data_IF_897126477367
#
_entry.id   IF_897126477367
#
_cell.length_a   1.000
_cell.length_b   1.000
_cell.length_c   1.000
_cell.angle_alpha   90.00
_cell.angle_beta   90.00
_cell.angle_gamma   90.00
#
_symmetry.space_group_name_H-M   'P 1'
#
loop_
_entity.id
_entity.type
_entity.pdbx_description
1 polymer ?
#
# COMPACT_ATOMS: atom_id res chain seq x y z
N UNK A 1 21.50 27.34 28.17
CA UNK A 1 22.34 27.46 26.78
C UNK A 1 21.58 26.79 25.59
N UNK A 2 21.32 27.64 24.65
CA UNK A 2 20.54 27.47 23.65
C UNK A 2 21.30 26.49 23.32
N UNK A 3 20.89 25.00 22.71
CA UNK A 3 20.97 24.23 21.89
C UNK A 3 21.53 24.99 20.46
N UNK A 4 21.96 25.06 19.75
CA UNK A 4 22.65 24.92 18.07
C UNK A 4 21.26 24.01 17.55
N UNK A 5 20.54 24.83 16.78
CA UNK A 5 19.50 24.01 15.79
C UNK A 5 20.70 23.15 15.10
N UNK A 6 20.16 22.25 14.78
CA UNK A 6 21.33 21.17 13.70
C UNK A 6 20.87 21.52 12.43
N UNK A 7 21.98 21.48 11.67
CA UNK A 7 21.87 21.90 10.49
C UNK A 7 21.03 21.52 9.34
N UNK A 8 19.71 20.10 9.95
CA UNK A 8 19.46 20.04 9.36
C UNK A 8 17.85 20.59 9.93
N UNK A 9 17.80 20.72 10.91
CA UNK A 9 16.56 21.82 11.57
C UNK A 9 16.26 23.07 10.34
N UNK A 10 17.41 23.43 10.52
CA UNK A 10 17.90 24.88 9.85
C UNK A 10 17.24 24.73 8.39
N UNK A 11 17.63 23.68 7.55
CA UNK A 11 16.99 23.40 6.26
C UNK A 11 16.01 23.37 6.11
N UNK A 12 15.18 22.83 7.49
CA UNK A 12 13.73 22.48 7.68
C UNK A 12 13.04 23.69 7.82
N UNK A 13 13.37 24.60 8.02
CA UNK A 13 13.10 25.57 8.71
C UNK A 13 12.77 26.70 7.04
N UNK A 14 14.12 26.82 6.53
CA UNK A 14 14.40 27.45 5.44
C UNK A 14 13.07 26.84 4.20
N UNK A 15 13.21 25.44 4.31
CA UNK A 15 11.91 25.32 3.31
C UNK A 15 10.52 25.36 3.75
N UNK A 16 10.29 24.97 4.62
CA UNK A 16 8.99 26.04 5.40
C UNK A 16 8.70 27.74 4.82
N UNK A 17 9.71 28.33 4.75
CA UNK A 17 10.14 29.61 4.76
C UNK A 17 9.73 30.39 3.43
N UNK A 18 9.48 31.37 3.33
CA UNK A 18 8.94 32.53 2.36
C UNK A 18 9.68 32.61 1.02
N UNK A 19 11.02 32.63 1.42
CA UNK A 19 12.20 32.08 0.21
C UNK A 19 12.06 31.15 -0.41
N UNK A 20 11.69 31.42 -2.23
CA UNK A 20 11.82 30.39 -2.83
C UNK A 20 13.10 29.47 -2.72
N UNK A 21 13.26 28.02 -2.72
CA UNK A 21 14.16 27.31 -2.98
C UNK A 21 14.41 26.42 -4.29
N UNK A 22 16.03 27.06 -5.13
CA UNK A 22 15.65 26.47 -6.72
C UNK A 22 15.95 25.09 -6.39
N UNK A 23 15.58 23.95 -7.54
CA UNK A 23 15.45 23.03 -7.25
C UNK A 23 17.06 22.40 -7.62
N UNK A 24 17.98 23.02 -8.06
CA UNK A 24 19.32 22.41 -7.77
C UNK A 24 19.93 22.69 -6.72
N UNK A 25 19.37 23.56 -5.47
CA UNK A 25 19.99 23.62 -4.39
C UNK A 25 20.32 22.37 -3.77
N UNK A 26 21.80 22.56 -2.62
CA UNK A 26 22.17 21.64 -2.32
C UNK A 26 21.76 21.03 -0.92
N UNK A 27 20.41 21.80 -0.26
CA UNK A 27 19.61 21.70 0.86
C UNK A 27 19.04 20.51 0.52
N UNK A 28 18.07 20.01 -0.65
CA UNK A 28 17.32 18.63 -1.04
C UNK A 28 18.16 17.51 -1.20
N UNK A 29 19.56 17.16 -1.51
CA UNK A 29 20.35 16.68 -1.09
C UNK A 29 21.05 16.53 0.39
N UNK A 30 21.04 17.09 0.95
CA UNK A 30 21.59 17.54 2.28
C UNK A 30 19.98 17.30 3.00
N UNK A 31 19.00 17.12 3.34
CA UNK A 31 17.36 17.12 3.49
C UNK A 31 16.92 15.17 3.10
N UNK A 32 17.87 14.81 2.20
CA UNK A 32 17.77 13.32 1.96
C UNK A 32 18.89 12.27 2.64
N UNK A 33 19.96 12.91 2.50
CA UNK A 33 20.98 12.61 3.17
C UNK A 33 21.40 12.44 4.59
N UNK A 34 21.18 13.54 5.16
CA UNK A 34 20.90 14.20 6.50
C UNK A 34 20.71 13.31 7.46
N UNK A 35 20.93 13.14 8.88
CA UNK A 35 20.61 12.88 9.87
C UNK A 35 19.99 13.48 10.68
N UNK A 36 19.09 12.91 11.61
CA UNK A 36 18.35 14.14 11.87
C UNK A 36 18.39 13.30 13.84
N UNK A 37 18.53 14.27 15.01
CA UNK A 37 18.49 14.20 16.24
C UNK A 37 17.19 13.76 16.57
N UNK A 38 17.11 12.25 17.02
CA UNK A 38 15.41 12.12 17.92
C UNK A 38 15.52 11.60 19.02
N UNK A 39 14.37 11.92 19.93
CA UNK A 39 14.17 10.95 21.11
C UNK A 39 14.38 9.55 20.87
N UNK A 40 14.87 8.65 22.07
CA UNK A 40 14.77 7.38 21.84
C UNK A 40 13.39 6.94 22.05
N UNK A 41 12.84 7.75 22.79
CA UNK A 41 11.06 7.25 23.01
C UNK A 41 10.30 7.96 22.34
N UNK A 42 8.96 7.38 22.07
CA UNK A 42 7.98 8.16 20.92
C UNK A 42 8.79 8.93 19.84
N UNK A 43 8.96 8.46 18.80
CA UNK A 43 9.67 8.65 17.89
C UNK A 43 8.78 8.88 16.63
N UNK A 44 7.94 8.11 16.63
CA UNK A 44 6.63 8.09 15.61
C UNK A 44 5.54 9.47 16.46
N UNK A 45 5.32 9.64 17.80
CA UNK A 45 4.79 11.13 17.62
C UNK A 45 5.54 12.25 17.64
N UNK A 46 6.72 12.10 17.63
CA UNK A 46 7.94 13.15 17.37
C UNK A 46 8.04 13.58 16.21
N UNK A 47 8.07 12.28 15.42
CA UNK A 47 7.66 12.78 13.90
C UNK A 47 6.52 13.22 13.16
N UNK A 48 5.88 12.66 14.12
CA UNK A 48 4.29 13.38 13.87
C UNK A 48 4.28 14.96 14.07
N UNK A 49 4.81 15.11 15.20
CA UNK A 49 4.51 16.93 16.03
C UNK A 49 5.69 17.43 14.73
N UNK A 50 6.66 17.27 14.74
CA UNK A 50 7.36 18.04 13.76
C UNK A 50 7.10 18.09 12.46
N UNK A 51 6.63 16.88 11.70
CA UNK A 51 6.35 17.29 10.44
C UNK A 51 5.06 18.34 10.48
N UNK A 52 4.00 17.84 11.11
CA UNK A 52 2.88 18.55 11.17
C UNK A 52 3.38 20.30 11.44
N UNK A 53 3.91 20.95 12.47
CA UNK A 53 4.65 21.89 12.82
C UNK A 53 5.33 23.03 11.61
N UNK A 54 6.25 22.10 10.60
CA UNK A 54 6.90 22.40 9.33
C UNK A 54 5.76 22.41 8.04
N UNK A 55 4.65 20.99 8.29
CA UNK A 55 4.05 21.27 6.98
C UNK A 55 2.90 22.34 7.16
N UNK A 56 2.19 23.04 8.15
CA UNK A 56 2.03 24.12 8.52
C UNK A 56 2.14 25.07 7.97
N UNK A 57 3.41 25.38 8.40
CA UNK A 57 4.36 26.86 8.05
C UNK A 57 4.28 26.66 6.65
N UNK A 58 5.06 25.40 6.20
CA UNK A 58 4.99 25.57 4.85
C UNK A 58 3.93 25.86 3.93
N UNK A 59 2.57 25.31 4.37
CA UNK A 59 1.14 25.59 3.89
C UNK A 59 1.20 27.26 3.63
N UNK A 60 1.31 27.61 4.59
CA UNK A 60 0.27 29.17 4.86
C UNK A 60 1.95 30.15 3.97
N UNK A 61 2.72 29.37 3.94
CA UNK A 61 4.02 30.57 3.21
C UNK A 61 4.37 29.74 1.45
N UNK A 62 3.85 28.69 1.39
CA UNK A 62 4.01 27.95 -0.28
C UNK A 62 3.52 28.69 -0.85
N UNK A 63 2.24 29.14 -0.82
CA UNK A 63 1.77 30.24 -2.05
C UNK A 63 2.45 31.27 -2.68
N UNK A 64 3.81 31.55 -1.83
CA UNK A 64 4.80 32.29 -2.00
C UNK A 64 6.21 31.87 -2.58
N UNK A 65 6.42 30.48 -1.50
CA UNK A 65 8.00 30.22 -2.06
C UNK A 65 7.43 29.18 -3.41
N UNK A 66 7.09 28.52 -3.34
CA UNK A 66 6.70 27.12 -4.27
C UNK A 66 7.39 25.82 -3.84
N UNK A 67 8.01 26.36 -2.57
CA UNK A 67 8.83 25.04 -1.87
C UNK A 67 8.28 23.60 -2.30
N UNK A 68 7.10 23.90 -1.62
CA UNK A 68 6.09 22.38 -1.43
C UNK A 68 6.10 21.74 -2.30
N UNK A 69 5.99 22.16 -3.73
CA UNK A 69 5.70 22.27 -5.14
C UNK A 69 7.40 21.67 -5.71
N UNK A 70 8.47 22.14 -5.33
CA UNK A 70 9.76 21.74 -5.96
C UNK A 70 10.22 20.14 -5.00
N UNK A 71 9.72 20.30 -3.45
CA UNK A 71 9.49 19.04 -2.77
C UNK A 71 9.20 17.85 -3.29
N UNK A 72 7.75 18.10 -4.32
CA UNK A 72 6.97 17.20 -5.04
C UNK A 72 8.02 16.54 -6.35
N UNK A 73 8.37 17.85 -6.75
CA UNK A 73 9.08 17.70 -8.08
C UNK A 73 10.30 16.32 -7.81
N UNK A 74 11.05 16.51 -7.35
CA UNK A 74 12.30 15.98 -6.35
C UNK A 74 11.24 14.92 -6.29
N UNK A 75 10.66 14.39 -5.69
CA UNK A 75 10.22 12.78 -5.37
C UNK A 75 9.33 12.24 -6.33
N UNK A 76 9.06 13.14 -7.83
CA UNK A 76 8.37 12.71 -8.74
C UNK A 76 10.12 12.08 -9.66
N UNK A 77 11.01 13.26 -9.75
CA UNK A 77 12.44 12.78 -10.01
C UNK A 77 12.61 11.32 -9.19
N UNK A 78 13.06 11.08 -8.21
CA UNK A 78 13.59 9.71 -7.63
C UNK A 78 12.90 9.15 -7.68
N UNK A 79 11.62 8.98 -7.71
CA UNK A 79 10.42 7.84 -8.26
C UNK A 79 10.96 7.31 -9.17
N UNK A 80 10.82 8.53 -10.38
CA UNK A 80 10.89 8.12 -11.86
C UNK A 80 12.30 7.10 -11.79
N UNK A 81 13.27 7.86 -11.01
CA UNK A 81 14.42 7.03 -11.17
C UNK A 81 14.82 5.52 -11.08
N UNK A 82 14.54 5.32 -10.29
CA UNK A 82 13.81 3.93 -9.37
C UNK A 82 13.11 2.99 -10.10
N UNK A 83 12.10 3.68 -11.07
CA UNK A 83 10.95 2.84 -11.82
C UNK A 83 11.97 2.52 -13.23
N UNK A 84 12.75 3.51 -13.52
CA UNK A 84 13.41 3.48 -14.72
C UNK A 84 14.14 2.18 -15.72
N UNK A 85 13.73 0.98 -15.30
CA UNK A 85 14.22 -0.16 -15.82
C UNK A 85 15.47 -0.42 -15.91
N UNK A 86 16.59 0.70 -16.07
CA UNK A 86 18.03 0.33 -16.01
C UNK A 86 18.71 0.14 -14.78
N UNK A 87 18.82 -0.79 -14.39
CA UNK A 87 18.67 -1.47 -13.34
C UNK A 87 20.23 -1.65 -12.48
N UNK A 88 21.38 -0.86 -13.73
CA UNK A 88 22.71 -0.77 -13.16
C UNK A 88 23.09 0.68 -13.10
N UNK A 89 22.14 1.41 -13.00
CA UNK A 89 21.95 2.97 -12.52
C UNK A 89 21.70 3.34 -11.36
N UNK A 90 20.33 2.55 -11.26
CA UNK A 90 19.72 2.74 -9.45
C UNK A 90 20.44 2.56 -8.63
N UNK A 91 21.79 3.55 -7.43
CA UNK A 91 21.86 3.04 -6.58
C UNK A 91 21.39 2.41 -4.96
N UNK A 92 22.05 1.93 -4.10
CA UNK A 92 20.83 1.83 -2.69
C UNK A 92 20.36 3.57 -1.85
N UNK A 93 21.54 4.40 -2.39
CA UNK A 93 21.49 5.20 -1.59
C UNK A 93 20.19 6.20 -2.39
N UNK A 94 20.08 5.53 -3.66
CA UNK A 94 19.14 6.76 -4.37
C UNK A 94 17.55 6.19 -4.12
N UNK A 95 17.52 4.84 -3.91
CA UNK A 95 16.18 4.13 -3.00
C UNK A 95 15.51 4.82 -1.58
N UNK A 96 17.23 5.24 -1.05
CA UNK A 96 16.88 5.67 0.34
C UNK A 96 16.56 7.24 0.01
N UNK A 97 17.11 8.43 -0.75
CA UNK A 97 16.65 9.01 -0.95
C UNK A 97 15.44 9.50 -1.20
N UNK A 98 14.85 8.72 -2.34
CA UNK A 98 13.42 8.67 -2.87
C UNK A 98 12.55 8.12 -1.24
N UNK A 99 12.85 7.11 -0.76
CA UNK A 99 12.22 6.76 0.76
C UNK A 99 11.74 7.82 1.47
N UNK A 100 13.02 8.48 1.79
CA UNK A 100 13.43 9.45 2.67
C UNK A 100 12.21 11.16 2.48
N UNK A 101 12.08 10.90 1.08
CA UNK A 101 11.25 12.01 0.08
C UNK A 101 9.37 11.64 0.52
N UNK A 102 9.16 9.92 0.31
CA UNK A 102 7.85 9.53 0.55
C UNK A 102 7.80 9.99 1.60
N UNK A 103 8.45 9.32 2.55
CA UNK A 103 7.66 9.39 4.05
C UNK A 103 7.68 10.69 4.56
N UNK A 104 8.56 11.79 4.02
CA UNK A 104 8.20 13.32 4.28
C UNK A 104 6.99 14.14 3.50
N UNK A 105 6.40 13.52 2.56
CA UNK A 105 5.73 13.98 1.30
C UNK A 105 4.18 13.05 2.09
N UNK A 106 4.18 11.93 2.87
CA UNK A 106 3.82 11.03 3.33
C UNK A 106 2.88 12.11 4.64
N UNK A 107 3.81 12.65 5.21
CA UNK A 107 3.70 13.03 6.66
C UNK A 107 3.16 14.40 6.31
N UNK A 108 3.13 15.01 5.49
CA UNK A 108 2.67 16.43 5.04
C UNK A 108 1.81 16.48 4.86
N UNK A 109 1.10 15.02 3.54
CA UNK A 109 -0.25 14.91 3.27
C UNK A 109 -1.22 14.57 4.14
N UNK A 110 -0.91 13.39 5.61
CA UNK A 110 -1.03 13.29 5.93
C UNK A 110 -1.87 14.48 7.55
N UNK A 111 -1.10 15.71 7.58
CA UNK A 111 -1.20 16.50 8.25
C UNK A 111 -2.10 17.41 7.54
N UNK A 112 -2.30 17.69 6.30
CA UNK A 112 -2.65 18.75 5.30
C UNK A 112 -4.23 17.96 4.75
N UNK A 113 -4.68 16.53 5.06
CA UNK A 113 -6.09 15.90 5.20
C UNK A 113 -6.30 15.85 6.92
N UNK A 114 -5.54 15.77 7.83
CA UNK A 114 -6.18 16.60 9.46
C UNK A 114 -6.60 17.77 9.74
N UNK A 115 -5.48 18.70 9.17
CA UNK A 115 -6.18 19.94 9.69
C UNK A 115 -6.58 20.80 8.87
N UNK A 116 -6.64 20.77 7.31
CA UNK A 116 -7.29 21.34 6.30
C UNK A 116 -8.36 21.17 6.34
N UNK A 117 -9.58 22.34 5.10
CA UNK A 117 -10.69 21.69 4.57
C UNK A 117 -10.49 21.47 3.81
N UNK A 118 -11.88 20.72 3.56
CA UNK A 118 -12.02 19.89 2.08
C UNK A 118 -11.65 21.50 0.85
N UNK A 119 -12.49 22.18 0.85
CA UNK A 119 -11.99 23.46 0.11
C UNK A 119 -10.00 23.88 -0.41
N UNK A 120 -9.95 24.60 1.09
CA UNK A 120 -8.46 24.89 0.87
C UNK A 120 -7.72 23.38 0.53
N UNK A 121 -8.04 22.30 0.91
CA UNK A 121 -7.44 20.96 0.25
C UNK A 121 -7.52 20.92 -1.14
N UNK A 122 -8.79 21.31 -1.99
CA UNK A 122 -8.58 21.48 -3.32
C UNK A 122 -8.13 22.81 -3.99
N UNK A 123 -8.00 23.92 -2.99
CA UNK A 123 -7.50 24.79 -3.55
C UNK A 123 -5.99 24.57 -3.70
N UNK A 124 -5.34 23.56 -2.58
CA UNK A 124 -3.84 23.60 -3.15
C UNK A 124 -3.48 22.44 -3.99
N UNK A 125 -4.68 21.05 -4.06
CA UNK A 125 -3.81 20.37 -5.00
C UNK A 125 -5.14 20.45 -6.49
N UNK A 126 -6.35 20.78 -6.21
CA UNK A 126 -6.94 21.41 -7.08
C UNK A 126 -6.60 22.53 -8.25
N UNK A 127 -6.32 23.42 -7.63
CA UNK A 127 -5.80 24.89 -8.27
C UNK A 127 -4.33 24.42 -9.30
N UNK A 128 -4.54 25.05 -10.87
CA UNK A 128 -3.76 25.00 -11.67
C UNK A 128 -2.08 25.93 -10.66
N UNK A 129 -1.05 24.83 -11.16
CA UNK A 129 -0.36 25.05 -10.22
C UNK A 129 0.35 26.38 -10.85
N UNK A 130 0.66 27.13 -9.98
CA UNK A 130 0.94 28.28 -9.70
C UNK A 130 1.99 29.11 -11.70
N UNK A 131 1.86 30.26 -11.88
CA UNK A 131 2.00 30.38 -13.51
C UNK A 131 3.91 30.39 -13.49
N UNK A 132 4.68 29.99 -12.79
CA UNK A 132 5.45 30.22 -12.52
C UNK A 132 6.28 28.89 -13.64
N UNK A 133 5.49 27.88 -13.79
CA UNK A 133 5.89 26.62 -14.85
C UNK A 133 5.65 26.56 -15.86
N UNK A 134 5.62 28.06 -16.75
CA UNK A 134 5.30 28.12 -18.20
C UNK A 134 6.12 27.87 -19.16
N UNK A 135 7.46 27.47 -18.50
CA UNK A 135 8.63 26.97 -19.48
C UNK A 135 8.55 25.50 -19.77
N UNK A 136 7.67 24.65 -19.16
CA UNK A 136 7.96 22.94 -20.05
C UNK A 136 6.67 23.11 -20.16
N UNK A 137 6.68 22.75 -21.81
CA UNK A 137 5.79 22.19 -22.39
C UNK A 137 5.27 21.31 -23.08
N UNK A 138 5.54 20.27 -21.26
CA UNK A 138 4.26 19.28 -21.23
C UNK A 138 2.71 19.63 -20.69
N UNK A 139 2.21 19.62 -20.92
CA UNK A 139 0.74 19.50 -20.49
C UNK A 139 0.03 19.35 -19.27
N UNK A 140 0.86 18.31 -18.97
CA UNK A 140 0.51 17.46 -17.86
C UNK A 140 1.46 18.16 -16.09
N UNK A 141 -0.49 18.40 -15.35
CA UNK A 141 -0.23 19.10 -14.10
C UNK A 141 1.30 18.28 -13.04
N UNK A 142 1.61 19.29 -12.62
CA UNK A 142 2.58 18.40 -11.43
C UNK A 142 1.61 17.37 -10.75
N UNK A 143 0.57 17.67 -10.17
CA UNK A 143 -0.30 16.76 -9.32
C UNK A 143 -0.35 15.40 -10.35
N UNK A 144 -0.71 15.23 -11.74
CA UNK A 144 -0.37 14.12 -12.20
C UNK A 144 0.32 13.29 -12.51
N UNK A 145 1.56 13.96 -12.14
CA UNK A 145 2.86 13.41 -12.91
C UNK A 145 3.16 12.96 -11.43
N UNK A 146 3.30 13.71 -9.94
CA UNK A 146 3.27 12.89 -8.37
C UNK A 146 2.03 11.70 -8.44
N UNK A 147 0.79 11.42 -8.74
CA UNK A 147 0.06 10.29 -8.77
C UNK A 147 0.36 9.45 -9.98
N UNK A 148 0.97 9.70 -10.91
CA UNK A 148 1.31 8.91 -11.76
C UNK A 148 2.86 8.17 -11.49
N UNK A 149 4.03 9.05 -10.93
CA UNK A 149 4.93 8.35 -10.16
C UNK A 149 4.50 7.76 -9.11
N UNK A 150 3.93 7.80 -7.96
CA UNK A 150 3.64 6.97 -7.30
C UNK A 150 3.31 5.69 -7.47
N UNK A 151 1.97 5.92 -8.62
CA UNK A 151 1.14 4.38 -9.15
C UNK A 151 2.38 3.43 -9.08
N UNK A 152 3.13 4.41 -9.94
CA UNK A 152 3.97 3.54 -11.40
C UNK A 152 5.01 3.00 -10.28
N UNK A 153 5.29 3.21 -9.75
CA UNK A 153 6.34 2.41 -8.53
C UNK A 153 5.82 1.39 -7.46
N UNK A 154 4.47 1.28 -7.16
CA UNK A 154 3.82 0.18 -6.90
C UNK A 154 3.57 -1.09 -7.93
N UNK A 155 2.93 -0.26 -9.35
CA UNK A 155 2.91 -1.53 -10.38
C UNK A 155 4.47 -2.02 -10.58
N UNK A 156 5.00 -1.49 -10.77
CA UNK A 156 6.92 -1.98 -10.95
C UNK A 156 7.06 -2.79 -10.19
N UNK A 157 7.31 -3.98 -10.82
CA UNK A 157 8.06 -5.38 -10.02
C UNK A 157 9.93 -4.58 -10.07
N UNK A 158 10.05 -3.15 -9.23
CA UNK A 158 11.15 -2.90 -9.09
C UNK A 158 12.18 -4.18 -8.07
N UNK A 159 12.13 -4.98 -8.33
CA UNK A 159 13.20 -6.25 -7.79
C UNK A 159 11.55 -7.18 -6.80
N UNK A 160 11.88 -8.25 -6.77
CA UNK A 160 11.52 -9.43 -5.76
C UNK A 160 11.82 -8.15 -4.70
N UNK A 161 10.91 -7.50 -3.57
CA UNK A 161 11.20 -6.91 -2.55
C UNK A 161 12.31 -7.55 -1.30
N UNK A 162 13.89 -7.92 -1.89
CA UNK A 162 14.52 -8.27 -1.64
C UNK A 162 15.30 -7.76 -0.19
N UNK A 163 15.82 -6.36 -0.59
CA UNK A 163 16.51 -5.49 0.23
C UNK A 163 15.51 -4.38 1.00
N UNK A 164 15.70 -4.30 2.04
CA UNK A 164 15.12 -3.68 3.07
C UNK A 164 14.90 -2.32 2.53
N UNK A 165 15.97 -1.58 1.65
CA UNK A 165 14.73 -0.26 1.36
C UNK A 165 14.12 -0.28 -0.05
N UNK A 166 14.18 -1.03 -0.59
CA UNK A 166 12.85 -1.19 -1.73
C UNK A 166 11.51 -1.22 -0.80
N UNK A 167 11.87 -2.96 0.00
CA UNK A 167 10.64 -3.29 0.44
C UNK A 167 9.96 -1.93 1.41
N UNK A 168 10.88 -1.18 1.97
CA UNK A 168 10.59 0.01 2.75
C UNK A 168 10.42 1.28 2.06
N UNK A 169 10.29 1.56 0.70
CA UNK A 169 9.98 2.34 -0.56
C UNK A 169 8.61 2.12 -0.94
N UNK A 170 8.42 0.80 -1.07
CA UNK A 170 7.22 0.21 -1.80
C UNK A 170 6.34 0.35 -0.66
N UNK A 171 6.35 -0.03 0.72
CA UNK A 171 5.92 0.43 2.17
C UNK A 171 4.77 1.16 2.09
N UNK A 172 6.14 2.63 2.41
CA UNK A 172 5.54 4.06 2.20
C UNK A 172 4.99 4.59 1.02
N UNK A 173 4.96 4.33 -0.26
CA UNK A 173 4.55 4.55 -1.65
C UNK A 173 3.07 3.97 -1.20
N UNK A 174 2.55 2.96 -0.36
CA UNK A 174 1.44 2.53 -0.27
C UNK A 174 0.89 2.76 0.73
N UNK A 175 1.73 3.33 1.89
CA UNK A 175 0.96 4.29 2.48
C UNK A 175 1.06 5.82 2.11
N UNK A 176 1.50 6.20 1.11
CA UNK A 176 1.20 7.69 0.79
C UNK A 176 -0.07 7.27 0.21
N UNK A 177 -0.23 6.61 -0.78
CA UNK A 177 -1.32 6.56 -1.52
C UNK A 177 -2.95 6.25 -0.88
N UNK A 178 -2.66 5.63 0.45
CA UNK A 178 -3.29 5.42 1.26
C UNK A 178 -4.11 6.77 1.98
N UNK A 179 -2.93 7.76 2.10
CA UNK A 179 -3.45 8.94 2.76
C UNK A 179 -3.52 10.16 1.70
N UNK A 180 -3.43 10.04 0.57
CA UNK A 180 -4.16 10.61 -0.42
C UNK A 180 -5.17 10.21 -0.80
N UNK A 181 -5.83 8.96 -0.72
CA UNK A 181 -6.71 8.46 -0.83
C UNK A 181 -7.90 8.48 0.17
N UNK A 182 -7.55 9.09 1.73
CA UNK A 182 -7.91 9.37 2.85
C UNK A 182 -8.82 10.58 2.48
N UNK A 183 -8.79 11.66 2.24
CA UNK A 183 -9.38 12.46 1.70
C UNK A 183 -11.03 12.48 1.35
N UNK A 184 -11.45 10.84 0.77
CA UNK A 184 -12.63 10.52 0.58
C UNK A 184 -13.32 10.31 1.85
N UNK A 185 -13.24 10.39 3.23
CA UNK A 185 -13.77 9.71 4.26
C UNK A 185 -14.55 10.84 4.95
N UNK A 186 -14.28 12.44 4.89
CA UNK A 186 -14.19 13.37 4.71
C UNK A 186 -15.34 13.92 3.94
N UNK A 187 -15.89 13.52 3.09
CA UNK A 187 -16.29 14.43 1.85
C UNK A 187 -17.79 13.81 1.91
N UNK A 188 -19.16 14.52 1.95
CA UNK A 188 -20.62 13.95 2.09
C UNK A 188 -20.53 13.67 0.70
N UNK A 189 -21.76 12.46 0.29
CA UNK A 189 -22.56 12.33 -0.88
C UNK A 189 -22.66 13.74 -2.00
N UNK A 190 -21.85 13.43 -2.73
CA UNK A 190 -22.11 14.65 -3.71
C UNK A 190 -20.73 15.96 -3.33
N UNK A 191 -20.06 15.60 -2.64
CA UNK A 191 -18.60 16.41 -2.36
C UNK A 191 -17.62 16.70 -3.92
N UNK A 192 -17.18 17.43 -3.85
CA UNK A 192 -15.68 17.65 -4.56
C UNK A 192 -15.06 16.76 -4.96
N UNK A 193 -15.08 16.37 -6.16
CA UNK A 193 -13.79 15.16 -6.95
C UNK A 193 -12.14 15.39 -5.91
N UNK A 194 -11.96 14.00 -5.49
CA UNK A 194 -10.89 14.18 -4.92
C UNK A 194 -9.52 13.92 -6.08
N UNK A 195 -8.77 14.82 -5.76
CA UNK A 195 -8.19 15.38 -7.29
C UNK A 195 -6.68 13.93 -7.32
N UNK A 196 -6.97 13.25 -6.43
CA UNK A 196 -5.31 12.18 -6.59
C UNK A 196 -6.25 11.02 -7.23
N UNK A 197 -7.66 10.60 -6.62
CA UNK A 197 -8.36 9.14 -7.24
C UNK A 197 -9.02 9.31 -8.01
N UNK A 198 -9.52 10.41 -8.43
CA UNK A 198 -10.25 11.05 -9.72
C UNK A 198 -9.62 11.04 -10.74
N UNK A 199 -8.18 11.61 -11.11
CA UNK A 199 -6.63 11.01 -11.43
C UNK A 199 -6.20 9.91 -11.98
N UNK A 200 -6.20 9.07 -10.79
CA UNK A 200 -6.02 7.60 -10.93
C UNK A 200 -6.92 6.49 -11.33
N UNK A 201 -8.33 7.07 -11.42
CA UNK A 201 -9.30 6.84 -12.01
C UNK A 201 -9.84 6.95 -13.76
N UNK A 202 -9.08 7.84 -13.80
CA UNK A 202 -9.30 8.35 -15.20
C UNK A 202 -8.23 8.11 -16.21
N UNK A 203 -6.53 6.88 -15.63
CA UNK A 203 -5.62 6.63 -16.02
C UNK A 203 -6.32 5.06 -15.92
N UNK A 204 -7.57 4.35 -17.33
CA UNK A 204 -7.59 3.03 -17.17
C UNK A 204 -6.79 2.08 -17.75
N UNK A 205 -5.28 2.94 -17.97
CA UNK A 205 -3.99 2.12 -18.46
C UNK A 205 -3.41 1.72 -16.87
N UNK A 206 -3.55 1.73 -16.02
CA UNK A 206 -3.19 1.44 -14.85
C UNK A 206 -4.09 0.22 -14.58
N UNK A 207 -5.68 0.33 -14.24
CA UNK A 207 -5.98 -1.05 -13.85
C UNK A 207 -5.46 -2.24 -13.44
N UNK A 208 -5.07 -2.52 -14.76
CA UNK A 208 -4.66 -3.70 -15.05
C UNK A 208 -3.42 -4.02 -14.02
N UNK A 209 -2.27 -3.42 -13.97
CA UNK A 209 -1.52 -3.40 -13.67
C UNK A 209 -1.27 -3.24 -12.09
N UNK A 210 -2.09 -2.32 -12.00
CA UNK A 210 -1.94 -1.93 -10.35
C UNK A 210 -2.89 -2.96 -9.77
N UNK A 211 -3.70 -3.53 -9.75
CA UNK A 211 -4.20 -4.96 -9.54
C UNK A 211 -3.95 -5.91 -9.01
N UNK A 212 -3.13 -6.24 -10.64
CA UNK A 212 -2.16 -7.38 -10.86
C UNK A 212 -1.08 -7.21 -9.58
N UNK A 213 -0.40 -6.38 -9.98
CA UNK A 213 0.97 -5.84 -8.55
C UNK A 213 0.52 -5.80 -7.08
N UNK A 214 -0.80 -5.48 -6.85
CA UNK A 214 -1.73 -5.43 -5.82
C UNK A 214 -2.10 -6.89 -5.03
N UNK A 215 -2.39 -7.94 -5.92
CA UNK A 215 -2.75 -9.02 -5.76
C UNK A 215 -1.76 -10.05 -5.36
N UNK A 216 -0.90 -9.58 -6.41
CA UNK A 216 0.26 -10.67 -6.54
C UNK A 216 1.67 -10.27 -5.03
N UNK A 217 1.51 -9.21 -4.51
CA UNK A 217 1.79 -8.49 -3.14
C UNK A 217 1.38 -9.10 -2.15
N UNK A 218 0.07 -9.24 -2.32
CA UNK A 218 -1.05 -9.80 -1.04
C UNK A 218 -1.04 -11.03 -1.00
N UNK A 219 -0.65 -11.86 -2.56
CA UNK A 219 -1.01 -13.20 -2.09
C UNK A 219 0.63 -14.25 -1.81
N UNK A 220 1.77 -13.18 -1.67
CA UNK A 220 3.15 -13.72 -1.47
C UNK A 220 3.44 -13.00 -0.11
N UNK A 221 3.09 -11.90 0.07
CA UNK A 221 2.77 -11.76 2.01
C UNK A 221 4.55 -12.18 2.44
N UNK A 222 5.10 -11.11 1.77
CA UNK A 222 6.45 -10.82 2.09
C UNK A 222 6.68 -10.82 3.37
N UNK A 223 7.18 -11.11 4.06
CA UNK A 223 7.92 -10.51 5.37
C UNK A 223 8.91 -9.63 5.21
N UNK A 224 8.42 -8.84 6.26
CA UNK A 224 9.56 -7.58 5.85
C UNK A 224 10.72 -7.97 6.05
N UNK A 225 11.73 -7.16 5.34
CA UNK A 225 13.37 -7.51 5.46
C UNK A 225 14.07 -6.86 6.42
N UNK A 226 14.84 -7.60 7.22
CA UNK A 226 15.27 -7.74 8.37
C UNK A 226 16.51 -5.91 8.27
N UNK A 227 15.91 -5.00 9.09
CA UNK A 227 16.89 -3.51 8.69
C UNK A 227 18.38 -4.27 8.83
N UNK A 228 18.83 -3.19 8.01
CA UNK A 228 20.86 -3.35 8.34
C UNK A 228 21.02 -2.90 9.82
N UNK A 229 21.74 -3.54 10.28
CA UNK A 229 22.17 -3.57 11.86
C UNK A 229 22.49 -2.26 11.58
N UNK A 230 21.58 -1.29 12.31
CA UNK A 230 22.89 -0.21 12.46
C UNK A 230 23.37 -0.37 13.89
N UNK A 231 24.76 -0.45 13.04
CA UNK A 231 25.82 -0.47 14.07
C UNK A 231 25.74 0.27 15.09
N UNK A 232 25.83 -0.10 16.13
CA UNK A 232 26.00 0.54 17.79
C UNK A 232 27.29 1.42 17.46
N UNK A 233 27.22 2.97 17.47
CA UNK A 233 28.21 3.61 17.45
C UNK A 233 28.99 3.08 18.67
N UNK A 234 30.24 2.89 18.28
CA UNK A 234 30.74 2.10 19.01
C UNK A 234 30.68 2.61 21.23
N UNK A 235 30.10 1.49 21.15
CA UNK A 235 29.07 1.65 22.77
C UNK A 235 30.08 1.16 24.11
N UNK A 236 31.91 1.08 23.84
CA UNK A 236 32.65 0.59 24.39
C UNK A 236 33.52 1.92 24.77
N UNK A 237 33.36 3.35 24.64
CA UNK A 237 34.17 4.40 24.85
C UNK A 237 33.22 5.64 25.54
N UNK A 238 32.79 5.74 26.78
CA UNK A 238 31.73 6.52 27.46
C UNK A 238 30.61 6.35 27.69
N UNK A 239 29.44 6.28 28.56
CA UNK A 239 28.57 6.24 29.07
C UNK A 239 28.16 7.56 28.59
N UNK A 240 27.59 8.00 27.16
CA UNK A 240 27.01 9.09 27.24
C UNK A 240 25.63 8.94 27.53
N UNK A 241 24.86 9.66 28.77
CA UNK A 241 23.60 9.56 28.93
C UNK A 241 22.36 10.24 28.09
N UNK A 242 23.22 11.09 26.97
CA UNK A 242 22.48 11.44 26.11
C UNK A 242 21.10 10.86 25.28
N UNK A 243 19.85 11.04 25.67
CA UNK A 243 18.92 11.09 25.31
C UNK A 243 18.08 10.62 23.76
N UNK A 244 19.52 11.56 22.86
CA UNK A 244 18.91 11.69 21.85
C UNK A 244 19.63 10.02 21.18
N UNK A 245 19.49 9.63 19.85
CA UNK A 245 20.39 9.05 18.86
C UNK A 245 20.37 9.40 17.13
N UNK A 246 21.31 9.32 16.71
CA UNK A 246 21.24 9.92 15.24
C UNK A 246 20.80 8.96 14.47
N UNK A 247 19.97 8.83 13.73
CA UNK A 247 19.53 8.24 13.14
C UNK A 247 19.02 9.20 11.35
N UNK A 248 18.99 8.32 10.32
CA UNK A 248 18.56 8.80 9.24
C UNK A 248 17.07 9.49 9.54
N UNK A 249 16.11 10.33 9.31
CA UNK A 249 15.22 10.64 10.00
C UNK A 249 14.05 9.71 9.67
N UNK A 250 14.40 9.10 8.19
CA UNK A 250 13.10 9.00 7.81
C UNK A 250 12.81 7.17 7.54
N UNK A 251 14.35 6.44 8.45
CA UNK A 251 14.20 4.81 8.37
C UNK A 251 13.48 4.08 9.14
N UNK A 252 12.60 5.33 9.87
CA UNK A 252 11.77 4.77 11.34
C UNK A 252 10.65 4.34 11.48
N UNK A 253 9.53 4.64 10.47
CA UNK A 253 8.34 3.65 9.89
C UNK A 253 8.17 2.00 10.37
N UNK A 254 9.66 1.77 9.64
CA UNK A 254 9.85 -0.25 9.81
C UNK A 254 10.82 -0.24 10.83
N UNK A 255 11.46 0.40 11.55
CA UNK A 255 11.98 0.46 12.91
C UNK A 255 11.01 0.34 13.92
N UNK A 256 9.96 1.24 13.96
CA UNK A 256 8.77 1.65 14.80
C UNK A 256 7.90 0.37 14.63
N UNK A 257 7.82 -0.33 13.54
CA UNK A 257 6.21 -1.34 13.35
C UNK A 257 6.74 -2.34 14.02
N UNK A 258 6.32 -2.36 15.21
CA UNK A 258 6.03 -3.57 16.59
C UNK A 258 6.42 -4.92 16.10
N UNK A 259 7.68 -5.26 16.38
CA UNK A 259 8.58 -6.30 16.56
C UNK A 259 7.35 -7.69 17.00
N UNK A 260 6.58 -7.44 17.92
CA UNK A 260 5.77 -8.21 18.46
C UNK A 260 4.09 -8.26 17.35
N UNK A 261 3.89 -7.95 16.32
CA UNK A 261 2.75 -8.34 15.90
C UNK A 261 3.07 -9.23 14.95
N UNK A 262 2.14 -10.10 14.54
CA UNK A 262 2.22 -11.26 13.96
C UNK A 262 2.75 -11.48 12.50
N UNK A 263 2.78 -12.86 11.93
CA UNK A 263 4.10 -12.95 10.94
C UNK A 263 3.41 -12.13 9.57
N UNK A 264 2.16 -11.31 9.17
CA UNK A 264 1.64 -11.34 8.28
C UNK A 264 2.53 -9.51 7.40
N UNK A 265 2.71 -10.20 6.19
CA UNK A 265 3.47 -8.87 5.59
C UNK A 265 2.83 -7.72 5.82
N UNK A 266 2.71 -6.53 6.49
CA UNK A 266 2.95 -5.38 6.86
C UNK A 266 1.70 -4.47 5.16
N UNK A 267 3.45 -4.72 4.49
CA UNK A 267 2.75 -4.55 3.04
C UNK A 267 2.03 -5.15 2.49
N UNK A 268 1.54 -6.30 2.74
CA UNK A 268 0.28 -7.07 2.28
C UNK A 268 -0.80 -6.36 2.70
N UNK A 269 -1.04 -5.85 3.89
CA UNK A 269 -2.17 -5.27 4.70
C UNK A 269 -2.55 -3.78 3.62
N UNK A 270 -1.40 -3.07 3.80
CA UNK A 270 -1.78 -1.50 2.78
C UNK A 270 -2.16 -2.42 1.41
N UNK A 271 -1.65 -3.10 0.69
CA UNK A 271 -2.13 -3.78 -0.84
C UNK A 271 -3.62 -3.88 -0.72
N UNK A 272 -4.12 -4.92 0.39
CA UNK A 272 -5.43 -5.07 0.47
C UNK A 272 -6.50 -4.02 0.56
N UNK A 273 -5.58 -2.87 1.56
CA UNK A 273 -6.42 -2.04 1.56
C UNK A 273 -6.83 -1.21 0.66
N UNK A 274 -5.67 -0.79 -0.24
CA UNK A 274 -5.84 -0.11 -1.45
C UNK A 274 -6.42 -0.80 -3.03
N UNK A 275 -6.98 -2.24 -2.64
CA UNK A 275 -7.68 -2.96 -3.47
C UNK A 275 -8.91 -2.55 -3.33
N UNK A 276 -9.41 -2.90 -1.79
CA UNK A 276 -10.77 -2.29 -1.03
C UNK A 276 -10.66 -0.80 -2.00
N UNK A 277 -10.27 0.64 -1.33
CA UNK A 277 -10.65 1.10 -2.05
C UNK A 277 -11.15 1.96 -2.98
N UNK A 278 -9.79 1.43 -4.23
CA UNK A 278 -9.84 1.30 -5.55
C UNK A 278 -11.00 0.27 -6.29
N UNK A 279 -11.48 -0.41 -5.56
CA UNK A 279 -12.71 -1.01 -6.42
C UNK A 279 -13.93 -0.41 -5.78
N UNK A 280 -13.86 0.16 -4.43
CA UNK A 280 -15.09 0.34 -4.02
C UNK A 280 -15.15 2.57 -4.61
N UNK A 281 -14.36 2.69 -5.27
CA UNK A 281 -14.23 3.61 -5.32
C UNK A 281 -15.55 4.48 -6.34
N UNK A 282 -16.44 5.10 -5.91
CA UNK A 282 -17.39 5.68 -6.99
C UNK A 282 -17.59 6.56 -7.68
N UNK A 283 -16.91 7.18 -8.68
CA UNK A 283 -17.56 8.50 -9.26
C UNK A 283 -19.04 8.71 -9.63
N UNK A 284 -19.47 9.94 -10.02
CA UNK A 284 -20.62 9.77 -10.18
C UNK A 284 -20.57 10.15 -11.75
N UNK A 285 -19.99 10.31 -12.63
CA UNK A 285 -19.80 10.09 -14.42
C UNK A 285 -18.32 9.51 -14.62
N UNK A 286 -17.82 8.75 -14.26
CA UNK A 286 -16.55 7.70 -14.14
C UNK A 286 -17.02 6.35 -13.91
N UNK A 287 -17.36 4.97 -14.66
CA UNK A 287 -16.81 3.73 -14.74
C UNK A 287 -15.41 3.45 -13.98
N UNK A 288 -16.05 2.44 -13.40
CA UNK A 288 -14.78 2.56 -12.19
C UNK A 288 -13.53 0.94 -13.03
N UNK A 289 -12.45 1.67 -13.30
CA UNK A 289 -11.47 0.42 -14.12
C UNK A 289 -11.08 -0.44 -13.51
N UNK A 290 -10.65 -0.26 -11.99
CA UNK A 290 -10.41 -0.96 -11.18
C UNK A 290 -11.43 -2.20 -10.64
N UNK A 291 -12.60 -1.79 -10.62
CA UNK A 291 -13.67 -2.75 -10.32
C UNK A 291 -14.03 -3.95 -11.65
N UNK A 292 -13.70 -3.11 -13.09
CA UNK A 292 -14.10 -3.73 -14.14
C UNK A 292 -12.58 -4.83 -14.00
N UNK A 293 -11.10 -4.79 -13.66
CA UNK A 293 -10.16 -5.32 -13.87
C UNK A 293 -10.44 -6.89 -12.82
N UNK A 294 -11.00 -6.12 -11.62
CA UNK A 294 -11.24 -6.95 -10.87
C UNK A 294 -12.64 -8.16 -11.07
N UNK A 295 -13.51 -7.65 -11.84
CA UNK A 295 -14.80 -8.87 -12.43
C UNK A 295 -14.43 -9.29 -13.86
N UNK A 296 -13.08 -9.24 -14.64
CA UNK A 296 -12.79 -9.83 -15.31
C UNK A 296 -11.14 -10.47 -15.26
N UNK A 297 -10.84 -10.54 -14.08
CA UNK A 297 -9.71 -11.29 -13.68
C UNK A 297 -9.78 -13.07 -13.76
N UNK A 298 -8.65 -13.50 -14.37
CA UNK A 298 -8.42 -14.77 -14.82
C UNK A 298 -7.95 -15.72 -13.65
N UNK A 299 -7.85 -16.84 -13.73
CA UNK A 299 -6.88 -17.85 -13.08
C UNK A 299 -5.46 -18.17 -14.01
N UNK A 300 -4.39 -17.82 -13.62
CA UNK A 300 -3.37 -18.03 -14.04
C UNK A 300 -2.87 -19.70 -13.89
N UNK A 301 -3.49 -20.01 -13.00
CA UNK A 301 -2.95 -21.75 -12.87
C UNK A 301 -2.44 -22.82 -14.09
N UNK A 302 -1.54 -23.16 -14.41
CA UNK A 302 -1.65 -23.66 -15.64
C UNK A 302 -2.20 -25.37 -15.88
N UNK A 303 -3.12 -25.67 -14.85
CA UNK A 303 -3.42 -26.82 -14.78
C UNK A 303 -5.03 -26.86 -15.75
N UNK A 304 -4.93 -26.31 -16.56
CA UNK A 304 -6.36 -26.66 -17.12
C UNK A 304 -6.53 -25.93 -18.95
N UNK A 305 -4.96 -25.66 -18.93
CA UNK A 305 -4.42 -25.35 -20.63
C UNK A 305 -3.95 -26.33 -21.19
N UNK A 306 -4.57 -27.17 -21.73
CA UNK A 306 -4.32 -27.93 -22.44
C UNK A 306 -2.74 -28.25 -22.82
N UNK A 307 -2.01 -29.19 -22.78
CA UNK A 307 -0.75 -29.28 -23.11
C UNK A 307 -1.01 -29.41 -24.79
N UNK A 308 -0.09 -27.68 -25.13
CA UNK A 308 -0.27 -27.63 -26.64
C UNK A 308 0.33 -26.20 -26.70
N UNK A 309 1.60 -25.92 -25.96
CA UNK A 309 2.76 -25.19 -26.62
C UNK A 309 3.93 -25.06 -25.53
N UNK A 310 4.97 -25.21 -26.38
CA UNK A 310 6.72 -24.85 -25.41
C UNK A 310 7.02 -24.13 -24.72
N UNK A 311 7.77 -24.73 -24.02
CA UNK A 311 8.69 -24.07 -23.13
C UNK A 311 9.08 -22.98 -23.85
N UNK A 312 8.16 -21.35 -22.82
CA UNK A 312 9.48 -20.20 -23.37
C UNK A 312 9.17 -19.35 -21.41
N UNK A 313 9.82 -19.64 -20.35
CA UNK A 313 9.09 -18.90 -19.52
C UNK A 313 10.11 -17.34 -19.27
N UNK A 314 9.97 -16.94 -18.55
CA UNK A 314 10.41 -14.97 -18.62
C UNK A 314 10.38 -14.35 -19.81
N UNK A 315 9.18 -13.36 -19.00
CA UNK A 315 9.05 -11.96 -19.72
C UNK A 315 7.07 -12.34 -20.45
N UNK A 316 6.36 -12.83 -19.60
CA UNK A 316 4.65 -12.32 -19.96
C UNK A 316 4.02 -11.71 -18.88
N UNK A 317 5.31 -10.08 -19.30
CA UNK A 317 4.42 -9.03 -19.15
C UNK A 317 3.92 -8.07 -20.13
N UNK A 318 3.53 -8.00 -20.60
CA UNK A 318 2.45 -7.16 -21.70
C UNK A 318 2.44 -7.77 -22.88
N UNK A 319 2.20 -9.48 -23.04
CA UNK A 319 1.93 -9.66 -24.26
C UNK A 319 0.56 -9.00 -24.95
N UNK A 320 0.46 -8.02 -25.64
CA UNK A 320 -0.49 -7.07 -26.23
C UNK A 320 -2.19 -7.57 -26.39
N UNK A 321 -2.16 -9.27 -26.04
CA UNK A 321 -3.20 -9.94 -26.78
C UNK A 321 -4.11 -10.91 -25.21
N UNK A 322 -3.88 -10.21 -24.26
CA UNK A 322 -4.28 -10.29 -22.93
C UNK A 322 -4.69 -9.26 -21.95
N UNK A 323 -6.05 -9.27 -22.32
CA UNK A 323 -7.11 -8.22 -22.06
C UNK A 323 -7.67 -8.16 -20.49
N UNK A 324 -6.80 -9.04 -19.44
CA UNK A 324 -7.01 -9.25 -18.19
C UNK A 324 -6.28 -9.01 -17.45
N UNK A 325 -6.54 -9.13 -15.85
CA UNK A 325 -5.71 -9.41 -15.06
C UNK A 325 -5.60 -10.96 -14.64
N UNK A 326 -4.03 -11.63 -14.81
CA UNK A 326 -4.12 -12.73 -14.61
C UNK A 326 -3.37 -13.39 -13.08
N UNK A 327 -4.27 -13.82 -12.38
CA UNK A 327 -3.99 -13.67 -11.16
C UNK A 327 -4.21 -15.06 -10.30
N UNK A 328 -2.71 -16.63 -9.78
CA UNK A 328 -3.27 -17.91 -9.89
C UNK A 328 -4.35 -18.51 -8.54
N UNK A 329 -5.37 -18.66 -8.87
CA UNK A 329 -6.25 -18.43 -7.36
C UNK A 329 -6.60 -20.03 -6.75
N UNK A 330 -5.62 -20.56 -6.91
CA UNK A 330 -4.63 -21.56 -6.09
C UNK A 330 -4.17 -20.75 -5.23
N UNK A 331 -3.21 -19.90 -5.46
CA UNK A 331 -2.52 -18.85 -4.48
C UNK A 331 -3.46 -17.96 -3.59
N UNK A 332 -4.39 -17.53 -4.64
CA UNK A 332 -5.13 -16.26 -4.11
C UNK A 332 -6.42 -16.92 -2.75
N UNK A 333 -6.70 -18.44 -3.11
CA UNK A 333 -7.62 -19.04 -2.35
C UNK A 333 -6.84 -19.66 -0.99
N UNK A 334 -5.26 -19.88 -1.37
CA UNK A 334 -4.64 -20.08 0.05
C UNK A 334 -4.09 -18.51 0.84
N UNK A 335 -4.18 -17.76 0.42
CA UNK A 335 -3.85 -16.47 0.81
C UNK A 335 -5.08 -16.21 1.68
N UNK A 336 -6.24 -16.39 1.13
CA UNK A 336 -7.50 -15.80 1.94
C UNK A 336 -7.74 -16.77 3.38
N UNK A 337 -7.40 -18.22 3.01
CA UNK A 337 -7.02 -19.51 4.07
C UNK A 337 -6.35 -18.62 5.06
N UNK A 338 -5.18 -18.42 4.60
CA UNK A 338 -4.13 -17.81 5.87
C UNK A 338 -4.79 -16.63 6.22
N UNK A 339 -5.89 -15.65 5.87
CA UNK A 339 -6.00 -14.43 6.37
C UNK A 339 -7.56 -13.66 6.81
N UNK A 340 -8.29 -14.82 6.79
CA UNK A 340 -9.69 -14.82 6.50
C UNK A 340 -9.67 -14.69 8.74
N UNK A 341 -9.24 -13.57 9.06
CA UNK A 341 -9.36 -13.97 10.69
C UNK A 341 -9.62 -12.11 10.92
N UNK A 342 -9.43 -11.07 9.89
CA UNK A 342 -9.58 -9.62 9.96
C UNK A 342 -10.48 -9.27 9.24
N UNK A 343 -11.39 -7.92 9.48
CA UNK A 343 -12.43 -7.55 8.69
C UNK A 343 -12.27 -7.33 7.29
N UNK A 344 -10.74 -7.18 7.02
CA UNK A 344 -10.73 -6.49 5.64
C UNK A 344 -10.57 -7.51 5.24
N UNK A 345 -9.25 -8.60 5.12
CA UNK A 345 -9.81 -9.36 4.55
C UNK A 345 -11.18 -10.52 3.66
N UNK A 346 -12.02 -10.26 5.30
CA UNK A 346 -13.44 -10.93 4.72
C UNK A 346 -13.67 -10.09 4.48
N UNK A 347 -14.06 -8.59 3.88
CA UNK A 347 -14.69 -7.46 3.15
C UNK A 347 -13.63 -7.97 1.81
N UNK A 348 -12.72 -7.94 1.38
CA UNK A 348 -11.93 -8.57 0.53
C UNK A 348 -12.45 -9.73 -0.20
N UNK A 349 -12.24 -10.73 0.54
CA UNK A 349 -12.60 -12.12 -0.23
C UNK A 349 -14.28 -12.13 -0.34
N UNK A 350 -15.25 -11.28 0.38
CA UNK A 350 -16.74 -11.23 -0.16
C UNK A 350 -16.66 -10.42 -1.37
N UNK A 351 -15.57 -9.53 -2.03
CA UNK A 351 -15.75 -8.73 -2.86
C UNK A 351 -15.06 -9.03 -4.09
N UNK A 352 -14.30 -9.84 -4.21
CA UNK A 352 -13.81 -11.03 -5.24
C UNK A 352 -14.82 -12.03 -5.42
N UNK A 353 -15.09 -12.71 -4.24
CA UNK A 353 -16.80 -13.60 -4.65
C UNK A 353 -17.76 -12.93 -4.88
N UNK A 354 -18.17 -11.78 -4.99
CA UNK A 354 -19.19 -10.97 -5.22
C UNK A 354 -19.30 -10.51 -6.93
N UNK A 355 -17.51 -9.91 -7.50
CA UNK A 355 -17.56 -9.48 -8.10
C UNK A 355 -16.96 -10.53 -9.68
N UNK A 356 -16.18 -11.32 -9.06
CA UNK A 356 -15.57 -12.41 -9.77
C UNK A 356 -16.09 -13.43 -9.67
N UNK A 357 -17.09 -13.87 -11.04
CA UNK A 357 -17.73 -15.31 -11.16
C UNK A 357 -16.92 -16.57 -11.62
N UNK A 358 -15.18 -16.32 -12.34
CA UNK A 358 -14.63 -17.24 -12.76
C UNK A 358 -13.65 -17.47 -10.96
N UNK A 359 -13.40 -16.90 -10.10
CA UNK A 359 -13.04 -17.00 -8.65
C UNK A 359 -14.31 -17.48 -7.93
N UNK A 360 -15.83 -17.49 -8.13
CA UNK A 360 -16.50 -17.94 -7.42
C UNK A 360 -16.27 -19.54 -7.59
N UNK A 361 -16.25 -19.42 -9.18
CA UNK A 361 -16.46 -21.25 -9.48
C UNK A 361 -15.49 -22.08 -9.67
N UNK A 362 -14.52 -21.72 -9.08
CA UNK A 362 -13.03 -22.21 -8.83
C UNK A 362 -13.10 -22.10 -7.69
N UNK A 363 -13.78 -21.44 -6.69
CA UNK A 363 -14.09 -21.85 -5.00
C UNK A 363 -15.17 -22.31 -4.89
N UNK A 364 -16.35 -22.48 -5.68
CA UNK A 364 -17.08 -23.57 -5.68
C UNK A 364 -16.59 -25.15 -6.36
N UNK A 365 -15.76 -25.32 -7.45
CA UNK A 365 -15.39 -26.55 -7.71
C UNK A 365 -14.34 -26.97 -7.09
N UNK A 366 -13.25 -26.42 -5.50
CA UNK A 366 -12.49 -26.86 -5.00
C UNK A 366 -13.31 -27.27 -3.60
N UNK A 367 -14.67 -26.98 -3.47
CA UNK A 367 -15.40 -27.44 -2.55
C UNK A 367 -16.07 -28.47 -2.55
N UNK A 368 -14.67 -29.72 -2.96
CA UNK A 368 -14.88 -31.01 -2.65
C UNK A 368 -14.85 -31.64 -1.54
N UNK A 369 -15.95 -32.00 -0.60
CA UNK A 369 -16.13 -32.13 0.55
C UNK A 369 -14.76 -32.69 1.56
N UNK A 370 -14.07 -33.53 0.61
CA UNK A 370 -13.29 -34.05 1.36
C UNK A 370 -11.17 -33.21 1.68
N UNK A 371 -12.04 -32.07 0.63
CA UNK A 371 -10.34 -30.98 0.97
C UNK A 371 -11.22 -29.42 1.95
N UNK A 372 -12.12 -29.64 2.00
CA UNK A 372 -12.92 -28.61 3.31
C UNK A 372 -12.65 -29.16 4.50
N UNK A 373 -12.44 -30.53 4.98
CA UNK A 373 -12.30 -31.86 5.85
C UNK A 373 -10.99 -31.89 5.81
N UNK A 374 -10.19 -31.60 5.00
CA UNK A 374 -8.37 -31.58 5.53
C UNK A 374 -7.72 -30.51 5.83
N UNK A 375 -8.66 -29.34 5.48
CA UNK A 375 -8.48 -28.12 5.97
C UNK A 375 -8.49 -28.53 7.80
N UNK A 376 -9.87 -29.32 8.64
CA UNK A 376 -9.90 -29.62 9.59
C UNK A 376 -9.01 -30.80 10.38
N UNK A 377 -8.38 -31.68 9.45
CA UNK A 377 -7.46 -32.70 10.29
C UNK A 377 -6.23 -32.13 10.24
N UNK A 378 -5.91 -31.04 9.71
CA UNK A 378 -3.91 -30.35 10.13
C UNK A 378 -4.43 -29.16 11.03
N UNK A 379 -5.77 -29.36 11.67
CA UNK A 379 -5.81 -28.34 12.80
C UNK A 379 -5.68 -28.59 14.06
N UNK A 380 -5.30 -30.42 14.05
CA UNK A 380 -5.28 -30.93 15.64
C UNK A 380 -3.57 -31.55 15.88
N UNK A 381 -2.90 -31.63 15.05
CA UNK A 381 -1.82 -32.44 15.51
C UNK A 381 -0.43 -31.14 15.47
N UNK A 382 -0.89 -29.58 14.99
CA UNK A 382 0.06 -28.37 15.19
C UNK A 382 -0.29 -27.11 15.31
N UNK A 383 -1.25 -26.86 16.23
CA UNK A 383 -2.14 -25.55 16.95
C UNK A 383 -1.85 -24.35 15.66
N UNK A 384 -2.14 -24.82 15.21
CA UNK A 384 -2.43 -23.86 13.53
C UNK A 384 -3.26 -23.88 13.16
N UNK A 385 -4.78 -22.82 14.00
CA UNK A 385 -6.20 -23.23 13.68
C UNK A 385 -6.28 -22.10 12.40
N UNK A 386 -6.17 -22.75 11.45
CA UNK A 386 -6.75 -21.80 9.91
C UNK A 386 -7.80 -22.70 8.76
N UNK A 387 -8.76 -22.41 9.24
CA UNK A 387 -9.91 -23.25 7.68
C UNK A 387 -10.88 -24.60 8.13
N UNK A 388 -11.53 -23.92 8.58
CA UNK A 388 -13.15 -24.86 8.58
C UNK A 388 -13.93 -23.37 7.96
N UNK A 389 -14.06 -24.08 6.62
CA UNK A 389 -15.34 -23.62 5.68
C UNK A 389 -16.63 -23.73 5.73
N UNK A 390 -16.98 -24.56 7.38
CA UNK A 390 -17.95 -24.74 8.27
C UNK A 390 -18.17 -23.49 9.26
N UNK A 391 -19.88 -22.70 9.36
CA UNK A 391 -19.96 -22.75 10.86
C UNK A 391 -20.84 -23.41 11.28
N UNK A 392 -20.52 -24.12 12.34
CA UNK A 392 -21.91 -24.18 13.71
C UNK A 392 -20.97 -24.94 14.36
N UNK A 393 -20.23 -25.50 14.20
CA UNK A 393 -20.00 -26.36 15.78
C UNK A 393 -18.59 -25.97 16.91
N UNK A 394 -17.35 -25.01 15.94
CA UNK A 394 -16.70 -24.66 16.59
C UNK A 394 -16.24 -23.23 16.79
N UNK A 395 -17.02 -22.31 16.89
CA UNK A 395 -17.41 -20.98 17.56
C UNK A 395 -17.34 -21.21 18.65
N UNK A 396 -17.61 -21.93 19.45
CA UNK A 396 -17.50 -22.20 21.13
C UNK A 396 -15.48 -21.59 21.69
N UNK A 397 -14.51 -22.24 20.70
CA UNK A 397 -13.73 -22.52 21.54
C UNK A 397 -12.64 -21.48 21.49
N UNK A 398 -12.44 -20.88 20.22
CA UNK A 398 -11.59 -19.63 19.99
C UNK A 398 -12.45 -18.41 20.43
N UNK A 399 -13.70 -18.28 20.95
CA UNK A 399 -14.29 -16.77 21.20
C UNK A 399 -13.60 -15.43 21.53
N UNK A 400 -12.50 -15.93 22.04
CA UNK A 400 -11.87 -14.04 22.13
C UNK A 400 -11.61 -14.09 20.96
N UNK A 401 -12.47 -12.51 20.28
CA UNK A 401 -12.60 -12.06 20.19
C UNK A 401 -12.29 -11.72 19.07
N UNK A 402 -13.25 -12.28 17.76
CA UNK A 402 -13.35 -12.16 16.45
C UNK A 402 -14.67 -10.99 16.54
N UNK A 403 -13.99 -9.62 15.73
CA UNK A 403 -15.37 -8.62 15.79
C UNK A 403 -16.29 -9.30 14.73
N UNK A 404 -17.78 -8.64 15.79
CA UNK A 404 -19.08 -9.34 15.53
C UNK A 404 -19.42 -8.88 13.62
N UNK A 405 -18.92 -8.32 13.22
CA UNK A 405 -18.93 -7.45 11.73
C UNK A 405 -18.21 -8.72 10.88
N UNK A 406 -17.37 -9.27 11.07
CA UNK A 406 -17.11 -10.38 10.60
C UNK A 406 -17.66 -11.73 10.62
N UNK A 407 -18.42 -12.26 11.10
CA UNK A 407 -19.32 -13.31 11.35
C UNK A 407 -20.35 -12.86 10.40
N UNK A 408 -21.00 -11.70 10.40
CA UNK A 408 -22.25 -11.34 9.66
C UNK A 408 -21.77 -11.28 7.87
N UNK A 409 -20.52 -11.03 7.50
CA UNK A 409 -19.72 -10.42 6.58
C UNK A 409 -19.66 -12.61 5.99
N UNK A 410 -19.06 -13.32 6.71
CA UNK A 410 -18.52 -14.68 6.22
C UNK A 410 -20.12 -15.19 6.26
N UNK A 411 -21.41 -14.54 6.91
CA UNK A 411 -22.81 -15.48 6.79
C UNK A 411 -23.16 -15.17 5.24
N UNK A 412 -23.07 -14.04 4.84
CA UNK A 412 -23.45 -13.76 3.32
C UNK A 412 -22.36 -14.11 2.68
N UNK A 413 -21.44 -14.52 2.60
CA UNK A 413 -20.26 -15.04 1.49
C UNK A 413 -21.12 -16.71 1.73
N UNK A 414 -20.99 -17.02 2.94
CA UNK A 414 -21.82 -18.60 2.97
C UNK A 414 -23.47 -18.30 2.40
N UNK A 415 -24.30 -17.53 2.22
CA UNK A 415 -25.57 -17.96 1.28
C UNK A 415 -25.38 -17.51 0.37
N UNK A 416 -24.38 -16.78 -0.56
CA UNK A 416 -23.84 -16.43 -1.66
C UNK A 416 -23.49 -18.03 -2.24
N UNK A 417 -22.99 -18.73 -1.80
CA UNK A 417 -22.15 -20.04 -2.06
C UNK A 417 -23.65 -21.07 -2.10
N UNK A 418 -23.86 -21.12 -1.05
CA UNK A 418 -25.06 -22.22 -0.81
C UNK A 418 -26.20 -22.01 -1.81
N UNK A 419 -26.63 -20.70 -2.63
CA UNK A 419 -26.82 -20.53 -3.75
C UNK A 419 -26.92 -21.48 -4.95
N UNK A 420 -25.65 -21.91 -4.82
CA UNK A 420 -25.06 -23.05 -5.94
C UNK A 420 -25.88 -24.73 -5.53
N UNK A 421 -26.26 -25.54 -6.60
CA UNK A 421 -26.48 -26.06 -6.39
C UNK A 421 -25.99 -27.40 -5.91
N UNK A 422 -24.56 -27.66 -6.17
CA UNK A 422 -23.72 -28.55 -6.34
C UNK A 422 -22.84 -28.21 -4.69
N UNK A 423 -22.63 -26.95 -4.41
CA UNK A 423 -22.14 -26.34 -3.22
C UNK A 423 -23.05 -27.17 -1.83
N UNK A 424 -24.34 -26.76 -2.07
CA UNK A 424 -25.44 -27.22 -1.50
C UNK A 424 -25.80 -28.77 -1.55
N UNK A 425 -25.70 -29.33 -2.25
CA UNK A 425 -25.69 -31.21 -2.56
C UNK A 425 -24.41 -31.50 -1.60
N UNK A 426 -23.31 -30.64 -1.59
CA UNK A 426 -21.81 -31.22 -1.02
C UNK A 426 -22.19 -31.68 0.61
N UNK A 427 -22.20 -29.63 1.14
CA UNK A 427 -22.78 -29.56 2.81
C UNK A 427 -23.87 -30.21 2.82
N UNK A 428 -24.60 -31.07 1.97
CA UNK A 428 -25.58 -32.11 3.47
C UNK A 428 -25.63 -33.18 2.37
N UNK A 429 -23.93 -33.58 2.41
CA UNK A 429 -23.45 -35.13 2.26
C UNK A 429 -23.57 -35.35 3.47
N UNK A 430 -23.83 -36.39 3.84
CA UNK A 430 -23.73 -37.81 5.35
C UNK A 430 -22.41 -37.91 5.52
N UNK A 431 -21.51 -37.74 4.54
CA UNK A 431 -19.51 -37.54 4.71
C UNK A 431 -19.66 -36.45 5.38
N UNK A 432 -19.92 -35.47 5.29
CA UNK A 432 -19.68 -34.03 5.90
C UNK A 432 -20.63 -33.65 6.94
N UNK A 433 -20.76 -34.75 7.48
CA UNK A 433 -22.09 -34.90 8.87
C UNK A 433 -21.57 -35.59 9.83
N UNK A 434 -20.62 -36.49 9.51
CA UNK A 434 -20.17 -37.78 10.60
C UNK A 434 -18.89 -37.67 10.68
N UNK A 435 -18.58 -36.29 10.91
CA UNK A 435 -16.55 -36.35 11.54
C UNK A 435 -17.27 -35.15 12.68
#
# INVERSE_FOLDING_TARGET
MGAEASVIQKDFDRIAGEEAVDFDDEIWGRICDGEIEMPRKNVKDWLERTAASWTMRQFSENRNSGNYWQLLRHLIHMLALCTSGNHKMVSEKDVQRALNLVVMVRYTIKTHVQELTPESLLELYGSHVPAWHKETSRTESLLQAFCDAVALLLMSQVREAHTYYTYSLHFECAGLLLEMSATQMTQALGAPCNPFLDHLMSRREYARPFMFAMFKTWIEQQAAPVAPAIKPYNLFGSVSLSSTSKHPPWQIPLLLADSRQPPLSQLSEKCSLLILIFVNFSHPTLENPFRAELQQMHDSDPELVEEGRGESSHVMLLSHDDQCVHVPFSKLHDAFAKTLVDDRTVLLFYYTIYHNHRFLNYVLAKSEPQRVTRIEKRLDTDGCDRLSLYPCSNLRTRQETKPPNCNYMLLVIFLILSNDAIYSSNIHSPDCMMV
#
